data_IF_074241588846
#
_entry.id   IF_074241588846
#
_cell.length_a   1.000
_cell.length_b   1.000
_cell.length_c   1.000
_cell.angle_alpha   90.00
_cell.angle_beta   90.00
_cell.angle_gamma   90.00
#
_symmetry.space_group_name_H-M   'P 1'
#
loop_
_entity.id
_entity.type
_entity.pdbx_description
1 polymer ?
#
# COMPACT_ATOMS: atom_id res chain seq x y z
N UNK A 1 -39.55 12.07 -9.59
CA UNK A 1 -38.77 11.69 -8.36
C UNK A 1 -37.45 11.09 -8.92
N UNK A 2 -37.04 10.79 -10.09
CA UNK A 2 -35.97 9.78 -10.53
C UNK A 2 -34.46 10.90 -10.55
N UNK A 3 -34.63 11.78 -11.21
CA UNK A 3 -33.49 13.12 -10.93
C UNK A 3 -32.67 13.11 -9.70
N UNK A 4 -33.40 13.69 -8.87
CA UNK A 4 -32.73 13.52 -7.76
C UNK A 4 -32.09 12.32 -6.70
N UNK A 5 -32.65 11.39 -7.32
CA UNK A 5 -32.21 9.46 -6.82
C UNK A 5 -30.63 9.30 -7.96
N UNK A 6 -30.59 9.73 -9.13
CA UNK A 6 -29.52 9.50 -9.99
C UNK A 6 -28.39 10.74 -9.85
N UNK A 7 -28.98 12.21 -9.32
CA UNK A 7 -27.36 13.18 -8.69
C UNK A 7 -27.01 12.74 -7.24
N UNK A 8 -28.07 11.93 -6.54
CA UNK A 8 -27.32 11.02 -5.18
C UNK A 8 -26.46 10.49 -5.41
N UNK A 9 -26.57 9.08 -6.37
CA UNK A 9 -26.13 8.24 -6.67
C UNK A 9 -24.83 8.76 -7.46
N UNK A 10 -24.41 9.57 -8.32
CA UNK A 10 -23.56 10.55 -8.81
C UNK A 10 -22.47 10.69 -7.79
N UNK A 11 -22.91 11.85 -6.69
CA UNK A 11 -22.19 11.76 -5.64
C UNK A 11 -21.39 10.69 -4.62
N UNK A 12 -22.57 9.71 -4.22
CA UNK A 12 -22.11 9.00 -3.76
C UNK A 12 -20.79 8.12 -4.48
N UNK A 13 -21.34 7.67 -5.87
CA UNK A 13 -19.99 7.11 -6.40
C UNK A 13 -18.64 8.31 -6.50
N UNK A 14 -18.83 9.38 -7.08
CA UNK A 14 -17.48 10.09 -6.90
C UNK A 14 -16.55 10.24 -5.46
N UNK A 15 -17.83 10.17 -4.51
CA UNK A 15 -17.11 10.32 -3.07
C UNK A 15 -16.47 8.79 -2.95
N UNK A 16 -17.09 7.49 -3.14
CA UNK A 16 -16.11 6.28 -2.69
C UNK A 16 -15.14 6.34 -3.89
N UNK A 17 -15.13 6.55 -4.71
CA UNK A 17 -14.13 7.01 -5.89
C UNK A 17 -12.62 7.58 -5.06
N UNK A 18 -13.22 8.79 -4.75
CA UNK A 18 -12.39 9.67 -3.87
C UNK A 18 -11.59 8.85 -2.94
N UNK A 19 -12.67 8.40 -2.11
CA UNK A 19 -11.69 7.63 -0.74
C UNK A 19 -10.73 6.47 -1.18
N UNK A 20 -11.55 6.03 -2.71
CA UNK A 20 -10.51 4.84 -2.90
C UNK A 20 -9.17 5.25 -3.18
N UNK A 21 -9.46 6.42 -4.09
CA UNK A 21 -7.66 6.99 -5.01
C UNK A 21 -6.74 7.38 -3.67
N UNK A 22 -7.54 7.89 -2.47
CA UNK A 22 -6.61 8.24 -1.31
C UNK A 22 -6.57 6.83 -0.71
N UNK A 23 -7.04 6.00 -0.48
CA UNK A 23 -6.35 4.64 -0.24
C UNK A 23 -5.44 4.11 -0.72
N UNK A 24 -5.32 4.46 -2.31
CA UNK A 24 -4.38 3.76 -3.02
C UNK A 24 -2.90 4.68 -2.78
N UNK A 25 -3.21 5.85 -2.50
CA UNK A 25 -1.98 6.57 -2.60
C UNK A 25 -1.11 6.33 -1.54
N UNK A 26 -2.32 6.34 -0.33
CA UNK A 26 -1.68 6.48 1.06
C UNK A 26 -0.93 4.98 1.38
N UNK A 27 -1.46 3.88 0.82
CA UNK A 27 -0.73 2.36 0.52
C UNK A 27 0.37 2.55 -0.26
N UNK A 28 0.43 3.04 -1.55
CA UNK A 28 1.92 3.36 -2.37
C UNK A 28 2.79 4.14 -1.14
N UNK A 29 2.22 5.48 -0.47
CA UNK A 29 2.75 6.19 0.15
C UNK A 29 4.01 5.27 1.40
N UNK A 30 3.28 4.54 1.85
CA UNK A 30 3.32 3.25 2.81
C UNK A 30 4.61 2.67 3.00
N UNK A 31 4.44 1.92 1.43
CA UNK A 31 5.13 0.98 1.00
C UNK A 31 6.65 2.01 0.34
N UNK A 32 6.48 2.34 -0.18
CA UNK A 32 7.93 3.27 -0.49
C UNK A 32 8.64 3.93 0.37
N UNK A 33 8.04 4.56 1.68
CA UNK A 33 8.91 4.85 2.88
C UNK A 33 9.39 3.54 3.53
N UNK A 34 8.97 2.19 3.15
CA UNK A 34 9.48 0.73 4.31
C UNK A 34 10.50 0.37 3.19
N UNK A 35 10.12 0.48 1.41
CA UNK A 35 11.41 0.31 0.47
C UNK A 35 12.69 1.20 0.93
N UNK A 36 12.26 2.51 1.68
CA UNK A 36 13.85 3.19 1.30
C UNK A 36 14.28 2.84 2.90
N UNK A 37 13.26 2.67 3.55
CA UNK A 37 14.46 2.46 5.07
C UNK A 37 14.90 1.16 5.10
N UNK A 38 14.08 -0.09 4.10
CA UNK A 38 14.87 -1.34 3.69
C UNK A 38 16.71 -0.72 3.70
N UNK A 39 16.31 -0.49 2.03
CA UNK A 39 17.40 0.39 1.20
C UNK A 39 18.91 0.48 2.20
N UNK A 40 18.46 1.89 2.81
CA UNK A 40 19.32 2.43 3.95
C UNK A 40 19.38 1.49 5.07
N UNK A 41 19.07 0.41 5.08
CA UNK A 41 19.79 -0.37 6.37
C UNK A 41 20.57 -1.33 5.39
N UNK A 42 20.18 -2.16 4.18
CA UNK A 42 21.08 -2.58 3.88
C UNK A 42 22.62 -1.64 3.19
N UNK A 43 22.23 -0.45 3.68
CA UNK A 43 23.66 -0.01 2.69
C UNK A 43 24.22 -0.02 4.36
N UNK A 44 23.61 1.01 5.15
CA UNK A 44 24.19 1.34 6.37
C UNK A 44 24.84 -0.24 7.22
N UNK A 45 24.45 -1.30 6.58
CA UNK A 45 25.00 -2.07 7.56
C UNK A 45 25.72 -3.17 6.79
N UNK A 46 26.48 -2.57 5.45
CA UNK A 46 26.87 -3.68 4.31
C UNK A 46 26.33 -4.98 3.97
N UNK A 47 24.74 -4.95 3.81
CA UNK A 47 24.58 -6.60 4.06
C UNK A 47 24.58 -7.11 2.65
N UNK A 48 25.55 -8.20 2.66
CA UNK A 48 25.43 -9.23 1.29
C UNK A 48 24.19 -9.62 0.45
N UNK A 49 24.23 -10.04 -0.90
CA UNK A 49 23.12 -10.54 -1.38
C UNK A 49 22.68 -11.52 -0.80
N UNK A 50 22.95 -12.18 0.08
CA UNK A 50 22.07 -13.57 0.85
C UNK A 50 21.08 -12.68 1.97
N UNK A 51 22.02 -11.59 2.69
CA UNK A 51 21.08 -11.02 3.28
C UNK A 51 20.26 -9.82 3.08
N UNK A 52 20.48 -9.72 2.32
CA UNK A 52 20.15 -8.57 1.58
C UNK A 52 18.33 -8.96 1.02
N UNK A 53 18.59 -10.49 0.60
CA UNK A 53 17.35 -11.12 -0.24
C UNK A 53 16.52 -11.53 0.85
N UNK A 54 17.01 -12.14 1.98
CA UNK A 54 15.98 -12.45 2.97
C UNK A 54 15.52 -11.28 3.50
N UNK A 55 15.95 -10.31 4.24
CA UNK A 55 15.23 -9.46 4.47
C UNK A 55 13.81 -8.69 3.92
N UNK A 56 14.41 -8.66 2.41
CA UNK A 56 13.20 -8.36 1.33
C UNK A 56 12.23 -9.29 1.40
N UNK A 57 13.01 -10.70 1.56
CA UNK A 57 11.48 -11.58 2.05
C UNK A 57 10.56 -11.58 3.25
N UNK A 58 11.35 -11.39 4.29
CA UNK A 58 10.37 -11.24 5.27
C UNK A 58 9.61 -9.72 5.18
N UNK A 59 10.24 -8.75 4.45
CA UNK A 59 9.30 -7.43 3.85
C UNK A 59 7.92 -7.99 3.31
N UNK A 60 8.52 -8.79 2.50
CA UNK A 60 7.22 -9.32 1.49
C UNK A 60 6.36 -9.98 1.89
N UNK A 61 6.52 -11.10 3.18
CA UNK A 61 5.67 -11.67 3.75
C UNK A 61 4.96 -10.47 4.93
N UNK A 62 5.18 -10.04 5.41
CA UNK A 62 4.89 -8.84 6.08
C UNK A 62 3.85 -7.89 5.66
N UNK A 63 3.69 -7.98 4.10
CA UNK A 63 2.99 -7.11 3.60
C UNK A 63 1.89 -8.23 2.67
N UNK A 64 1.73 -9.30 2.75
CA UNK A 64 1.18 -10.00 2.52
C UNK A 64 0.05 -10.65 3.51
N UNK A 65 0.40 -10.56 4.77
CA UNK A 65 0.03 -10.77 6.25
C UNK A 65 -0.78 -9.04 6.50
N UNK A 66 -0.25 -7.96 6.26
CA UNK A 66 -1.07 -6.43 6.10
C UNK A 66 -1.77 -6.74 4.94
N UNK A 67 -2.06 -6.92 4.54
CA UNK A 67 -2.93 -7.35 3.24
C UNK A 67 -4.03 -7.67 2.85
N UNK A 68 -4.31 -9.02 4.33
CA UNK A 68 -4.60 -10.20 4.46
C UNK A 68 -5.13 -11.11 3.43
N UNK A 69 -4.13 -11.70 2.51
CA UNK A 69 -3.98 -12.54 1.94
C UNK A 69 -3.49 -13.64 2.47
N UNK A 70 -3.16 -13.95 3.29
CA UNK A 70 -2.92 -15.20 4.26
C UNK A 70 -3.89 -15.62 5.36
N UNK A 71 -5.16 -15.16 4.68
CA UNK A 71 -6.24 -15.09 5.61
C UNK A 71 -7.35 -16.33 4.90
#
# INVERSE_FOLDING_TARGET
MNSETHSLNDATTFTLNKLLDNERKACALAVARRLNVMAAHITRQTLNGIEAAELLRNEAERYENESGALR
#
